data_IF_407593039377
#
_entry.id   IF_407593039377
#
_cell.length_a   1.000
_cell.length_b   1.000
_cell.length_c   1.000
_cell.angle_alpha   90.00
_cell.angle_beta   90.00
_cell.angle_gamma   90.00
#
_symmetry.space_group_name_H-M   'P 1'
#
loop_
_entity.id
_entity.type
_entity.pdbx_description
1 polymer ?
#
# COMPACT_ATOMS: atom_id res chain seq x y z
N UNK A 1 -9.01 -9.25 -5.27
CA UNK A 1 -8.82 -9.54 -5.49
C UNK A 1 -8.80 -9.88 -3.75
N UNK A 2 -9.69 -9.78 -2.66
CA UNK A 2 -9.49 -9.23 -1.34
C UNK A 2 -8.96 -10.02 -0.64
N UNK A 3 -7.29 -9.67 0.03
CA UNK A 3 -7.04 -10.30 1.14
C UNK A 3 -8.25 -10.33 2.45
N UNK A 4 -8.75 -11.28 3.25
CA UNK A 4 -9.57 -11.33 4.30
C UNK A 4 -9.04 -11.73 5.11
N UNK A 5 -9.20 -10.56 6.04
CA UNK A 5 -8.93 -11.39 7.72
C UNK A 5 -10.11 -11.54 8.73
N UNK A 6 -10.02 -12.98 8.82
CA UNK A 6 -11.37 -13.49 9.45
C UNK A 6 -11.11 -13.02 11.16
N UNK A 7 -12.36 -12.89 12.00
CA UNK A 7 -12.67 -12.20 13.39
C UNK A 7 -11.39 -13.40 14.10
N UNK A 8 -10.73 -12.43 15.06
CA UNK A 8 -10.15 -13.82 15.67
C UNK A 8 -8.87 -13.75 15.13
N UNK A 9 -8.64 -13.58 13.56
CA UNK A 9 -6.78 -13.08 13.11
C UNK A 9 -6.29 -11.93 13.63
N UNK A 10 -4.62 -12.52 13.53
CA UNK A 10 -3.98 -11.51 13.18
C UNK A 10 -3.46 -10.87 12.58
N UNK A 11 -3.53 -11.50 11.32
CA UNK A 11 -3.31 -11.50 9.76
C UNK A 11 -4.12 -11.60 8.84
N UNK A 12 -3.79 -10.68 7.48
CA UNK A 12 -4.70 -11.50 6.75
C UNK A 12 -4.26 -12.79 6.15
N UNK A 13 -5.21 -13.22 5.04
CA UNK A 13 -4.59 -14.42 4.55
C UNK A 13 -5.03 -13.62 2.85
N UNK A 14 -3.49 -14.48 2.21
CA UNK A 14 -2.98 -13.89 0.82
C UNK A 14 -4.19 -15.17 0.41
N UNK A 15 -4.58 -15.17 -1.01
CA UNK A 15 -4.73 -16.45 -2.02
C UNK A 15 -4.13 -17.13 -2.10
N UNK A 16 -4.52 -18.43 -2.38
CA UNK A 16 -3.77 -19.40 -2.83
C UNK A 16 -3.64 -19.37 -4.63
N UNK A 17 -2.35 -20.20 -5.00
CA UNK A 17 -2.12 -19.96 -6.31
C UNK A 17 -2.78 -20.45 -7.16
N UNK A 18 -3.84 -21.16 -7.07
CA UNK A 18 -4.57 -21.43 -8.27
C UNK A 18 -5.79 -20.57 -7.73
N UNK A 19 -6.15 -19.76 -6.73
CA UNK A 19 -7.04 -19.17 -6.92
C UNK A 19 -6.72 -17.52 -7.65
N UNK A 20 -5.27 -17.28 -7.75
CA UNK A 20 -4.54 -16.42 -8.43
C UNK A 20 -4.74 -16.53 -9.81
N UNK A 21 -4.36 -17.87 -10.61
CA UNK A 21 -4.47 -18.25 -11.56
C UNK A 21 -5.69 -18.27 -12.06
N UNK A 22 -6.67 -18.67 -11.31
CA UNK A 22 -8.18 -18.35 -11.84
C UNK A 22 -8.72 -16.85 -11.73
N UNK A 23 -8.01 -16.09 -11.45
CA UNK A 23 -8.72 -14.72 -11.16
C UNK A 23 -7.88 -14.34 -12.41
N UNK A 24 -6.62 -14.35 -13.01
CA UNK A 24 -6.01 -13.82 -14.09
C UNK A 24 -6.55 -14.58 -15.25
N UNK A 25 -7.17 -15.76 -15.70
CA UNK A 25 -7.70 -16.37 -16.62
C UNK A 25 -9.03 -15.30 -16.90
N UNK A 26 -9.74 -15.57 -16.03
CA UNK A 26 -10.99 -14.35 -16.17
C UNK A 26 -10.53 -12.82 -16.30
N UNK A 27 -9.55 -12.43 -16.10
CA UNK A 27 -9.09 -10.98 -16.59
C UNK A 27 -8.89 -11.00 -17.99
N UNK A 28 -9.03 -12.28 -18.68
CA UNK A 28 -8.29 -12.23 -20.68
C UNK A 28 -6.82 -12.68 -20.22
N UNK A 29 -5.99 -12.95 -19.15
CA UNK A 29 -4.91 -12.99 -19.22
C UNK A 29 -4.30 -14.35 -19.12
N UNK A 30 -3.19 -14.69 -20.12
CA UNK A 30 -2.51 -16.19 -20.44
C UNK A 30 -1.54 -16.88 -19.71
N UNK A 31 -1.54 -16.38 -17.96
CA UNK A 31 -0.74 -17.54 -17.04
C UNK A 31 -0.70 -18.84 -16.88
N UNK A 32 1.26 -18.83 -17.03
CA UNK A 32 1.30 -20.18 -16.92
C UNK A 32 1.79 -20.97 -15.46
N UNK A 33 0.77 -21.75 -15.08
CA UNK A 33 1.01 -22.32 -13.77
C UNK A 33 2.44 -22.30 -12.92
N UNK A 34 3.45 -22.51 -14.01
CA UNK A 34 4.94 -22.96 -13.11
C UNK A 34 5.38 -21.22 -12.84
N UNK A 35 5.20 -20.19 -13.23
CA UNK A 35 5.11 -18.92 -12.90
C UNK A 35 4.28 -18.56 -11.57
N UNK A 36 3.40 -19.50 -11.04
CA UNK A 36 2.42 -18.91 -10.01
C UNK A 36 3.17 -18.63 -9.00
N UNK A 37 4.24 -19.29 -8.38
CA UNK A 37 4.97 -19.06 -7.71
C UNK A 37 5.99 -18.27 -6.91
N UNK A 38 6.24 -17.98 -8.04
CA UNK A 38 7.11 -16.44 -8.89
C UNK A 38 6.35 -15.27 -8.28
N UNK A 39 5.32 -15.05 -9.03
CA UNK A 39 3.87 -14.44 -9.41
C UNK A 39 3.48 -13.80 -7.87
N UNK A 40 2.99 -14.34 -7.25
CA UNK A 40 2.74 -15.00 -5.92
C UNK A 40 3.12 -14.28 -4.79
N UNK A 41 4.79 -15.04 -4.86
CA UNK A 41 5.75 -14.10 -4.09
C UNK A 41 5.82 -12.86 -4.09
N UNK A 42 6.20 -12.36 -5.47
CA UNK A 42 6.37 -10.84 -5.70
C UNK A 42 4.81 -10.16 -5.57
N UNK A 43 3.89 -10.52 -5.42
CA UNK A 43 2.69 -9.62 -5.22
C UNK A 43 2.73 -10.01 -3.75
N UNK A 44 2.41 -11.12 -2.76
CA UNK A 44 2.28 -11.23 -1.53
C UNK A 44 3.95 -9.75 -0.78
N UNK A 45 4.69 -10.18 -1.27
CA UNK A 45 6.12 -8.88 -1.01
C UNK A 45 5.43 -7.04 -1.17
N UNK A 46 5.03 -7.31 -2.44
CA UNK A 46 4.65 -5.71 -2.64
C UNK A 46 3.29 -5.73 -1.85
N UNK A 47 2.19 -5.85 -1.07
CA UNK A 47 1.24 -5.91 -0.11
C UNK A 47 1.98 -5.87 1.47
N UNK A 48 2.66 -6.62 1.52
CA UNK A 48 3.74 -6.45 2.83
C UNK A 48 4.16 -5.08 3.45
N UNK A 49 5.07 -4.50 1.65
CA UNK A 49 5.61 -3.36 1.92
C UNK A 49 4.18 -2.37 1.48
N UNK A 50 3.40 -2.58 0.80
CA UNK A 50 2.20 -2.00 1.22
C UNK A 50 1.98 -1.43 2.43
N UNK A 51 1.60 -2.55 3.12
CA UNK A 51 1.22 -2.79 4.56
C UNK A 51 1.96 -1.68 5.05
N UNK A 52 3.39 -1.91 5.08
CA UNK A 52 4.79 -1.12 6.02
C UNK A 52 4.31 -0.08 5.89
N UNK A 53 3.98 0.85 4.83
CA UNK A 53 4.00 2.15 4.62
C UNK A 53 2.48 2.62 4.77
N UNK A 54 1.23 1.63 5.27
CA UNK A 54 0.43 2.36 6.30
C UNK A 54 0.79 2.49 7.58
N UNK A 55 1.03 1.45 8.18
CA UNK A 55 1.46 1.42 9.45
C UNK A 55 2.80 2.05 9.58
N UNK A 56 3.25 3.17 8.76
CA UNK A 56 4.54 4.30 9.17
C UNK A 56 3.02 5.38 8.58
N UNK A 57 2.29 5.52 8.08
CA UNK A 57 1.31 6.51 8.62
C UNK A 57 0.22 6.15 9.56
N UNK A 58 -0.08 5.27 10.02
CA UNK A 58 -0.56 4.95 11.12
C UNK A 58 -0.16 5.48 12.56
N UNK A 59 1.37 5.39 12.71
CA UNK A 59 2.39 5.30 13.38
C UNK A 59 2.28 7.37 13.63
N UNK A 60 1.69 8.02 12.93
CA UNK A 60 1.54 9.66 13.44
C UNK A 60 0.21 9.49 14.52
N UNK A 61 -0.29 8.41 14.35
CA UNK A 61 -1.46 7.85 15.45
C UNK A 61 -1.36 7.00 16.58
N UNK A 62 -0.23 7.03 17.31
CA UNK A 62 0.03 5.80 17.83
C UNK A 62 -0.49 6.51 19.36
N UNK A 63 -1.02 5.76 20.24
CA UNK A 63 -1.39 6.23 21.73
C UNK A 63 -3.13 6.68 21.31
N UNK A 64 -3.82 6.95 20.03
CA UNK A 64 -5.20 7.52 20.22
C UNK A 64 -6.27 6.38 20.44
N UNK A 65 -5.67 5.18 20.54
CA UNK A 65 -6.74 4.09 20.09
C UNK A 65 -5.98 2.90 21.35
N UNK A 66 -5.64 3.84 23.03
CA UNK A 66 -5.63 2.68 23.97
C UNK A 66 -5.01 1.29 23.88
N UNK A 67 -3.75 1.60 22.83
CA UNK A 67 -3.05 0.00 22.92
C UNK A 67 -4.30 -0.63 21.10
N UNK A 68 -5.39 -0.64 20.34
CA UNK A 68 -6.16 -0.69 19.41
C UNK A 68 -4.90 -0.86 18.36
N UNK A 69 -4.73 -1.98 17.72
CA UNK A 69 -3.89 -1.41 16.30
C UNK A 69 -4.81 -0.96 14.77
N UNK A 70 -4.02 -0.59 14.17
CA UNK A 70 -4.66 -0.64 12.77
C UNK A 70 -5.35 -1.84 12.29
N UNK A 71 -6.14 -2.06 11.56
CA UNK A 71 -6.48 -3.42 10.74
C UNK A 71 -7.11 -3.00 9.31
N UNK A 72 -7.11 -3.76 8.18
CA UNK A 72 -7.52 -3.86 6.70
C UNK A 72 -8.89 -3.93 7.08
N UNK A 73 -9.57 -3.31 6.54
CA UNK A 73 -11.17 -3.35 6.37
C UNK A 73 -11.51 -3.69 4.97
N UNK A 74 -11.12 -3.71 3.88
CA UNK A 74 -11.15 -3.58 2.95
C UNK A 74 -10.29 -3.01 1.70
N UNK A 75 -10.21 -3.99 0.50
CA UNK A 75 -9.66 -2.75 -0.75
C UNK A 75 -9.82 -2.91 -1.65
N UNK A 76 -10.49 -2.00 -2.88
CA UNK A 76 -10.42 -2.33 -4.05
C UNK A 76 -9.66 -1.78 -5.23
N UNK A 77 -9.34 -2.51 -5.92
CA UNK A 77 -8.49 -1.56 -7.73
C UNK A 77 -9.14 -1.13 -8.25
N UNK A 78 -8.55 -0.47 -9.07
CA UNK A 78 -9.55 1.02 -10.20
C UNK A 78 -8.54 1.72 -11.01
N UNK A 79 -7.97 0.81 -11.61
CA UNK A 79 -6.68 1.23 -12.40
C UNK A 79 -7.34 2.21 -13.37
N UNK A 80 -8.31 2.53 -13.62
CA UNK A 80 -8.67 3.22 -14.70
C UNK A 80 -8.93 4.41 -14.24
N UNK A 81 -9.28 4.76 -12.92
CA UNK A 81 -9.52 5.82 -11.69
C UNK A 81 -7.97 6.51 -11.47
N UNK A 82 -7.73 7.49 -12.45
CA UNK A 82 -6.12 7.90 -11.93
C UNK A 82 -6.58 8.96 -10.58
N UNK A 83 -5.55 8.72 -9.60
CA UNK A 83 -5.19 9.84 -8.47
C UNK A 83 -5.12 11.26 -8.83
N UNK A 84 -5.81 12.42 -8.31
CA UNK A 84 -5.41 13.69 -8.92
C UNK A 84 -4.02 14.11 -8.81
N UNK A 85 -2.80 13.38 -7.92
CA UNK A 85 -1.30 13.69 -8.15
C UNK A 85 -0.78 12.55 -9.15
N UNK A 86 -1.73 11.40 -9.65
CA UNK A 86 -1.28 10.95 -11.08
C UNK A 86 -1.24 11.75 -12.10
N UNK A 87 -2.28 12.28 -12.26
CA UNK A 87 -2.74 13.07 -13.08
C UNK A 87 -1.87 14.29 -13.48
N UNK A 88 -1.95 15.16 -12.11
CA UNK A 88 -0.81 15.85 -12.24
C UNK A 88 0.54 15.86 -12.40
N UNK A 89 1.01 14.30 -11.92
CA UNK A 89 2.24 14.25 -12.15
C UNK A 89 2.26 13.76 -14.09
N UNK A 90 1.67 13.04 -14.80
CA UNK A 90 0.99 12.90 -16.28
C UNK A 90 1.54 13.67 -16.86
N UNK A 91 0.84 14.81 -16.19
CA UNK A 91 0.50 16.48 -16.85
C UNK A 91 2.26 17.29 -17.22
N UNK A 92 3.36 16.90 -15.98
CA UNK A 92 4.38 17.02 -16.02
C UNK A 92 5.77 16.30 -16.64
N UNK A 93 4.81 15.39 -17.52
CA UNK A 93 5.47 14.35 -18.28
C UNK A 93 5.97 13.04 -17.29
N UNK A 94 5.60 12.54 -16.05
CA UNK A 94 5.82 11.25 -15.54
C UNK A 94 4.93 10.34 -16.19
N UNK A 95 4.84 9.42 -15.99
CA UNK A 95 4.63 7.34 -16.20
C UNK A 95 3.39 7.71 -15.21
N UNK A 96 2.19 7.56 -16.16
CA UNK A 96 1.35 6.76 -15.21
C UNK A 96 1.40 5.12 -14.22
N UNK A 97 0.78 5.46 -13.50
CA UNK A 97 0.75 4.23 -12.49
C UNK A 97 0.14 2.70 -12.89
N UNK A 98 1.07 1.99 -13.12
CA UNK A 98 0.04 0.20 -13.74
C UNK A 98 -0.81 -0.02 -12.82
N UNK A 99 -1.29 0.18 -11.83
CA UNK A 99 -2.37 -0.17 -11.08
C UNK A 99 -2.71 0.79 -9.59
N UNK A 100 -3.74 0.70 -9.56
CA UNK A 100 -4.32 1.61 -8.61
C UNK A 100 -5.10 1.41 -7.35
N UNK A 101 -5.13 0.84 -6.38
CA UNK A 101 -5.59 0.83 -5.53
C UNK A 101 -6.18 1.54 -4.33
N UNK A 102 -7.58 1.61 -3.92
CA UNK A 102 -8.30 1.99 -2.37
C UNK A 102 -8.30 1.07 -1.25
N UNK A 103 -7.26 1.63 -0.47
CA UNK A 103 -7.37 0.63 0.95
C UNK A 103 -8.39 1.04 1.99
N UNK A 104 -9.10 0.38 2.69
CA UNK A 104 -10.00 0.58 3.76
C UNK A 104 -9.50 0.45 4.93
N UNK A 105 -9.20 1.14 6.12
CA UNK A 105 -8.24 0.75 7.28
C UNK A 105 -9.25 1.35 8.62
N UNK A 106 -8.98 0.49 8.83
CA UNK A 106 -10.68 0.63 10.71
C UNK A 106 -9.01 0.76 11.32
N UNK A 107 -9.09 2.51 11.59
CA UNK A 107 -8.36 3.23 12.70
C UNK A 107 -9.64 3.78 13.89
N UNK A 108 -9.48 2.56 14.93
CA UNK A 108 -10.05 2.32 16.00
C UNK A 108 -11.92 2.53 15.80
N UNK A 109 -12.40 2.02 14.83
CA UNK A 109 -13.67 2.26 14.48
C UNK A 109 -13.93 3.59 13.20
N UNK A 110 -13.16 4.21 12.59
CA UNK A 110 -12.68 4.77 12.12
C UNK A 110 -12.27 4.70 10.49
N UNK A 111 -13.02 4.37 9.74
CA UNK A 111 -12.70 3.73 8.74
C UNK A 111 -12.03 4.95 7.30
N UNK A 112 -10.37 5.07 7.48
CA UNK A 112 -9.75 5.79 6.63
C UNK A 112 -9.02 5.09 5.45
N UNK A 113 -9.31 6.25 4.35
CA UNK A 113 -8.95 5.35 3.16
C UNK A 113 -7.92 5.78 2.63
N UNK A 114 -7.02 4.97 1.87
CA UNK A 114 -6.02 4.99 1.57
C UNK A 114 -5.75 4.98 -0.01
N UNK A 115 -4.97 6.01 -0.40
CA UNK A 115 -4.82 5.95 -2.03
C UNK A 115 -3.48 4.87 -2.26
N UNK A 116 -3.38 4.09 -3.13
CA UNK A 116 -1.95 3.17 -3.31
C UNK A 116 -2.23 3.12 -5.09
N UNK A 117 -1.03 4.31 -5.25
CA UNK A 117 -0.46 4.12 -6.79
C UNK A 117 0.71 3.05 -7.04
N UNK A 118 0.72 2.17 -8.02
CA UNK A 118 2.44 1.53 -8.22
C UNK A 118 2.45 1.63 -9.45
N UNK A 119 3.61 2.16 -9.75
CA UNK A 119 4.92 2.61 -10.60
C UNK A 119 5.85 1.49 -11.13
N UNK A 120 6.06 1.33 -12.26
CA UNK A 120 7.16 0.74 -12.64
C UNK A 120 8.43 1.36 -12.18
N UNK A 121 9.41 1.03 -11.71
CA UNK A 121 10.85 1.29 -11.10
C UNK A 121 12.13 0.84 -12.54
N UNK A 122 13.13 1.28 -12.29
CA UNK A 122 14.49 0.98 -12.80
C UNK A 122 14.41 -0.48 -11.60
N UNK A 123 14.91 -1.54 -12.42
CA UNK A 123 15.14 -2.56 -11.60
C UNK A 123 16.68 -2.89 -11.06
N UNK A 124 17.76 -3.08 -10.16
CA UNK A 124 18.66 -3.55 -10.16
C UNK A 124 19.26 -4.36 -10.91
N UNK A 125 20.21 -4.56 -11.52
CA UNK A 125 21.09 -5.72 -12.02
C UNK A 125 20.85 -6.76 -11.21
N UNK A 126 19.98 -7.84 -12.55
CA UNK A 126 19.66 -9.42 -11.82
C UNK A 126 18.62 -9.71 -11.21
N UNK A 127 17.91 -8.06 -10.68
CA UNK A 127 16.24 -8.10 -10.14
C UNK A 127 15.50 -8.06 -11.56
N UNK A 128 14.62 -9.04 -11.12
CA UNK A 128 13.37 -9.16 -12.72
C UNK A 128 12.47 -7.90 -12.71
N UNK A 129 12.15 -6.98 -11.38
CA UNK A 129 11.25 -6.39 -11.44
C UNK A 129 11.20 -5.22 -10.11
N UNK A 130 11.49 -3.86 -10.49
CA UNK A 130 11.07 -2.89 -9.31
C UNK A 130 10.02 -2.52 -9.32
N UNK A 131 9.10 -2.19 -8.40
CA UNK A 131 7.82 -1.52 -7.86
C UNK A 131 7.95 -0.75 -6.96
N UNK A 132 8.09 0.76 -7.35
CA UNK A 132 7.46 1.60 -7.01
C UNK A 132 6.32 2.03 -6.01
N UNK A 133 5.94 2.43 -4.76
CA UNK A 133 4.72 2.31 -3.82
C UNK A 133 4.26 3.92 -3.89
N UNK A 134 3.56 4.43 -4.54
CA UNK A 134 3.13 5.57 -3.68
C UNK A 134 1.61 5.39 -2.67
N UNK A 135 2.28 5.49 -1.49
CA UNK A 135 1.00 5.10 -0.84
C UNK A 135 0.47 6.23 0.45
N UNK A 136 -0.77 6.91 0.39
CA UNK A 136 -0.99 8.19 1.27
C UNK A 136 -2.62 7.75 1.85
N UNK A 137 -2.68 8.59 2.68
CA UNK A 137 -4.28 8.90 3.39
C UNK A 137 -4.95 9.62 1.99
N UNK A 138 -5.91 9.60 1.58
CA UNK A 138 -7.26 9.82 1.01
C UNK A 138 -7.11 11.18 1.72
N UNK A 139 -7.41 12.32 0.98
CA UNK A 139 -7.83 13.86 0.77
C UNK A 139 -9.14 13.84 1.67
N UNK A 140 -10.01 12.92 2.25
CA UNK A 140 -11.03 13.04 2.18
C UNK A 140 -11.50 13.52 3.37
N UNK A 141 -10.78 14.37 4.65
CA UNK A 141 -11.12 15.14 5.47
C UNK A 141 -9.41 16.13 6.01
N UNK A 142 -9.96 17.25 6.95
CA UNK A 142 -8.57 17.40 7.35
C UNK A 142 -7.57 16.72 8.08
N UNK A 143 -8.32 16.02 8.62
CA UNK A 143 -7.10 15.44 9.01
C UNK A 143 -6.18 14.79 8.27
N UNK A 144 -6.75 13.37 7.35
CA UNK A 144 -5.80 13.39 6.26
C UNK A 144 -4.77 14.59 5.94
N UNK A 145 -5.38 15.99 5.10
CA UNK A 145 -4.75 16.72 4.57
C UNK A 145 -3.50 17.07 5.83
N UNK A 146 -4.11 17.41 7.13
CA UNK A 146 -2.62 17.51 7.84
C UNK A 146 -2.09 16.26 7.95
N UNK A 147 -2.15 14.93 8.53
CA UNK A 147 -1.25 14.08 8.24
C UNK A 147 -0.55 14.08 7.11
N UNK A 148 -0.83 14.41 6.02
CA UNK A 148 -0.01 14.23 4.34
C UNK A 148 0.99 15.48 4.93
N UNK A 149 0.61 16.60 5.10
CA UNK A 149 1.23 17.68 5.52
C UNK A 149 2.47 17.74 6.65
N UNK A 150 2.45 16.92 7.43
CA UNK A 150 2.95 16.72 8.59
C UNK A 150 4.34 15.51 8.38
N UNK A 151 3.52 14.35 7.44
CA UNK A 151 4.38 13.30 7.45
C UNK A 151 5.09 13.88 6.18
N UNK A 152 5.18 15.05 5.34
CA UNK A 152 5.83 15.48 4.21
C UNK A 152 6.73 16.10 5.03
N UNK A 153 6.48 17.02 5.98
CA UNK A 153 7.92 18.14 6.83
C UNK A 153 8.45 17.08 7.88
N UNK A 154 7.97 16.00 8.17
CA UNK A 154 9.12 14.99 8.97
C UNK A 154 10.26 14.03 7.95
N UNK A 155 9.93 14.09 6.54
CA UNK A 155 9.74 13.28 5.55
C UNK A 155 11.47 14.34 4.51
N UNK A 156 10.93 15.48 4.81
CA UNK A 156 11.87 16.79 4.43
C UNK A 156 13.16 17.26 5.26
N UNK A 157 12.59 16.51 6.79
CA UNK A 157 13.70 16.86 8.23
C UNK A 157 13.46 17.85 8.66
N UNK A 158 12.28 19.14 8.35
CA UNK A 158 11.53 19.83 8.89
C UNK A 158 10.72 19.59 10.55
N UNK A 159 10.30 18.91 10.60
CA UNK A 159 10.08 17.95 12.04
C UNK A 159 10.17 17.24 12.27
N UNK A 160 10.76 16.70 13.82
CA UNK A 160 11.74 15.46 13.94
C UNK A 160 10.45 14.20 14.10
N UNK A 161 10.89 13.09 13.70
CA UNK A 161 9.84 12.03 13.76
C UNK A 161 9.39 11.51 15.11
N UNK A 162 8.41 11.36 15.11
CA UNK A 162 7.73 10.77 16.53
C UNK A 162 8.19 9.36 16.46
N UNK A 163 8.61 8.44 17.58
CA UNK A 163 9.25 7.23 18.08
C UNK A 163 9.09 6.35 17.09
N UNK A 164 7.71 6.32 17.44
CA UNK A 164 6.90 4.71 16.31
C UNK A 164 7.16 5.23 14.54
N UNK A 165 6.92 6.22 13.99
CA UNK A 165 7.32 6.94 12.78
C UNK A 165 8.97 5.97 12.32
N UNK A 166 9.91 6.64 13.06
CA UNK A 166 11.01 6.49 13.07
C UNK A 166 11.60 5.26 13.04
N UNK A 167 10.93 4.23 14.11
CA UNK A 167 10.83 2.63 13.86
C UNK A 167 10.53 2.24 12.89
N UNK A 168 9.22 2.58 12.33
CA UNK A 168 8.24 2.23 10.84
C UNK A 168 9.08 2.51 10.31
N UNK A 169 9.95 3.82 9.83
CA UNK A 169 10.56 3.99 8.67
C UNK A 169 12.01 3.35 8.87
N UNK A 170 12.69 2.58 9.62
CA UNK A 170 13.93 1.91 9.91
C UNK A 170 13.72 0.35 9.58
N UNK A 171 12.08 -0.24 10.10
CA UNK A 171 12.31 -1.45 9.72
C UNK A 171 11.25 -1.43 7.56
N UNK A 172 10.97 -0.21 7.13
CA UNK A 172 10.55 -0.16 6.01
C UNK A 172 11.67 -0.03 5.17
N UNK A 173 12.80 0.33 5.77
CA UNK A 173 14.42 0.58 5.13
C UNK A 173 14.97 -0.76 5.30
N UNK A 174 15.14 -1.18 6.19
CA UNK A 174 15.71 -2.77 6.11
C UNK A 174 14.87 -4.04 5.53
N UNK A 175 13.51 -3.58 4.76
CA UNK A 175 12.87 -4.55 3.92
C UNK A 175 13.13 -4.39 2.69
N UNK A 176 14.18 -2.95 2.21
CA UNK A 176 14.40 -3.33 0.53
C UNK A 176 15.41 -4.13 0.38
#
# INVERSE_FOLDING_TARGET
FNPFQPEGHSRWMYPSQQMFYNAMKRKGWDPHEQDMPSVIGIHNAVNERAWGQVLEWEALHEGTCGGRRARLESFRGDAKKLSPRARLLMALGYAAPFDRHDWQVDRCGSSVRYVVDFYNAPAAPGQAAAIHIDLRPAVDSPQAAWDRARMWAIKAGLLPAPPAVAAAQRMLRAAR
#
